data_IF_155705121285
#
_entry.id   IF_155705121285
#
_cell.length_a   1.000
_cell.length_b   1.000
_cell.length_c   1.000
_cell.angle_alpha   90.00
_cell.angle_beta   90.00
_cell.angle_gamma   90.00
#
_symmetry.space_group_name_H-M   'P 1'
#
loop_
_entity.id
_entity.type
_entity.pdbx_description
1 polymer ?
#
# COMPACT_ATOMS: atom_id res chain seq x y z
N UNK A 1 42.90 14.95 3.56
CA UNK A 1 41.47 14.69 4.60
C UNK A 1 40.83 15.94 4.53
N UNK A 2 40.95 17.69 4.54
CA UNK A 2 40.17 18.03 4.42
C UNK A 2 39.75 18.66 2.82
N UNK A 3 40.85 18.12 1.76
CA UNK A 3 40.18 19.08 0.77
C UNK A 3 39.68 17.51 0.09
N UNK A 4 39.71 16.04 0.45
CA UNK A 4 38.63 15.12 -0.06
C UNK A 4 37.59 14.84 1.01
N UNK A 5 37.06 15.96 1.77
CA UNK A 5 36.25 15.24 2.67
C UNK A 5 36.14 14.09 3.34
N UNK A 6 37.15 13.44 3.54
CA UNK A 6 37.58 11.80 4.66
C UNK A 6 38.14 12.03 5.81
N UNK A 7 36.99 11.48 6.95
CA UNK A 7 37.26 11.56 8.22
C UNK A 7 38.79 10.13 8.28
N UNK A 8 39.14 9.40 7.98
CA UNK A 8 40.28 8.66 7.98
C UNK A 8 41.20 8.31 6.87
N UNK A 9 42.12 7.59 6.85
CA UNK A 9 42.81 7.11 5.78
C UNK A 9 43.88 6.13 6.35
N UNK A 10 44.05 4.97 4.95
CA UNK A 10 45.21 4.57 5.45
C UNK A 10 46.23 4.71 4.88
N UNK A 11 47.27 4.50 6.14
CA UNK A 11 48.55 4.79 6.08
C UNK A 11 49.59 3.24 6.02
N UNK A 12 50.66 3.35 4.71
CA UNK A 12 51.47 2.71 4.67
C UNK A 12 52.60 2.91 5.54
N UNK A 13 52.45 1.93 6.60
CA UNK A 13 53.65 1.90 7.83
C UNK A 13 55.13 1.21 7.38
N UNK A 14 54.60 -0.04 6.82
CA UNK A 14 56.29 -0.86 6.29
C UNK A 14 55.83 -1.13 4.85
N UNK A 15 57.02 -1.91 4.29
CA UNK A 15 56.79 -2.89 3.02
C UNK A 15 55.02 -3.80 3.25
N UNK A 16 55.20 -3.85 4.23
CA UNK A 16 54.03 -5.43 4.80
C UNK A 16 52.83 -4.70 5.45
N UNK A 17 53.19 -3.26 6.44
CA UNK A 17 52.37 -3.17 7.69
C UNK A 17 51.68 -1.98 7.07
N UNK A 18 50.34 -2.00 6.91
CA UNK A 18 48.99 -1.05 7.31
C UNK A 18 48.77 0.29 8.42
N UNK A 19 48.20 0.72 8.41
CA UNK A 19 47.58 1.70 9.60
C UNK A 19 46.46 2.48 9.53
N UNK A 20 45.83 3.03 10.08
CA UNK A 20 45.10 3.81 10.16
C UNK A 20 45.58 5.39 10.63
N UNK A 21 45.01 6.76 10.18
CA UNK A 21 44.98 7.73 10.63
C UNK A 21 43.41 8.45 10.17
N UNK A 22 43.33 9.00 11.55
CA UNK A 22 41.71 9.53 11.53
C UNK A 22 42.31 11.29 11.80
N UNK A 23 40.95 11.68 11.73
CA UNK A 23 40.81 13.50 12.09
C UNK A 23 41.28 13.70 13.61
N UNK A 24 40.16 12.97 14.52
CA UNK A 24 40.67 12.80 15.56
C UNK A 24 42.27 12.33 16.00
N UNK A 25 42.28 11.71 15.48
CA UNK A 25 44.46 11.08 16.05
C UNK A 25 45.18 12.17 15.60
N UNK A 26 45.14 13.00 14.45
CA UNK A 26 45.62 14.42 14.19
C UNK A 26 45.24 15.68 15.04
N UNK A 27 43.94 15.62 15.52
CA UNK A 27 43.91 16.71 16.93
C UNK A 27 45.15 16.29 18.21
N UNK A 28 44.76 15.72 18.28
CA UNK A 28 45.80 14.60 19.41
C UNK A 28 47.10 14.99 19.24
N UNK A 29 47.54 14.47 17.88
CA UNK A 29 49.15 14.93 17.22
C UNK A 29 49.14 16.28 17.93
N UNK A 30 48.77 17.16 16.68
CA UNK A 30 48.68 18.69 17.03
C UNK A 30 49.17 19.21 18.42
N UNK A 31 48.76 18.93 19.10
CA UNK A 31 48.64 19.19 20.51
C UNK A 31 49.81 18.35 21.29
N UNK A 32 50.85 17.12 20.89
CA UNK A 32 51.66 16.20 21.74
C UNK A 32 52.85 16.33 20.87
N UNK A 33 52.80 16.53 19.24
CA UNK A 33 54.28 16.06 18.82
C UNK A 33 54.26 17.46 18.23
N UNK A 34 54.80 18.61 18.27
CA UNK A 34 55.06 19.63 17.36
C UNK A 34 55.92 20.25 16.41
N UNK A 35 56.34 18.23 15.78
CA UNK A 35 57.52 18.23 15.04
C UNK A 35 57.23 17.61 14.02
N UNK A 36 58.71 17.18 13.20
CA UNK A 36 58.22 16.66 11.93
C UNK A 36 58.09 14.64 11.68
N UNK A 37 57.19 14.62 13.05
CA UNK A 37 57.16 12.99 13.18
C UNK A 37 56.43 12.50 11.76
N UNK A 38 57.16 11.07 11.20
CA UNK A 38 56.81 10.24 9.86
C UNK A 38 55.43 9.90 10.73
N UNK A 39 54.16 10.20 9.78
CA UNK A 39 52.71 9.76 9.62
C UNK A 39 52.78 8.05 9.56
N UNK A 40 53.75 7.17 9.62
CA UNK A 40 54.11 5.84 9.85
C UNK A 40 53.91 5.37 11.47
N UNK A 41 54.33 6.07 12.28
CA UNK A 41 54.28 6.61 13.30
C UNK A 41 53.45 7.05 14.28
N UNK A 42 52.67 7.53 13.74
CA UNK A 42 51.04 8.28 14.20
C UNK A 42 50.05 7.33 13.57
N UNK A 43 50.48 6.66 12.90
CA UNK A 43 49.02 5.45 12.49
C UNK A 43 48.83 4.95 12.89
N UNK A 44 47.24 4.32 13.90
CA UNK A 44 46.94 3.59 14.61
C UNK A 44 47.01 1.62 14.17
N UNK A 45 47.35 1.05 14.69
CA UNK A 45 47.65 -0.43 14.42
C UNK A 45 47.28 -1.19 15.32
N UNK A 46 46.37 -2.49 15.21
CA UNK A 46 46.20 -3.51 13.81
C UNK A 46 45.39 -2.74 12.63
N UNK A 47 45.69 -2.60 11.57
CA UNK A 47 44.28 -1.95 10.67
C UNK A 47 43.11 -3.28 10.70
N UNK A 48 41.88 -2.47 11.06
CA UNK A 48 40.91 -3.58 11.52
C UNK A 48 39.91 -3.37 10.38
N UNK A 49 40.04 -4.93 9.27
CA UNK A 49 39.59 -4.99 7.85
C UNK A 49 37.92 -5.47 8.18
N UNK A 50 37.53 -5.95 7.10
CA UNK A 50 36.03 -6.45 6.29
C UNK A 50 36.46 -6.91 5.10
N UNK A 51 35.83 -8.23 4.73
CA UNK A 51 36.01 -8.45 2.95
C UNK A 51 34.83 -8.14 2.30
N UNK A 52 35.57 -7.48 1.32
CA UNK A 52 33.99 -6.63 0.45
C UNK A 52 32.88 -7.59 -0.18
N UNK A 53 32.88 -8.80 -0.01
CA UNK A 53 31.83 -9.78 -0.45
C UNK A 53 31.28 -10.57 0.89
N UNK A 54 31.91 -9.37 2.43
CA UNK A 54 30.61 -9.69 3.50
C UNK A 54 29.43 -9.00 3.84
N UNK A 55 28.41 -9.47 4.47
CA UNK A 55 27.27 -8.34 4.66
C UNK A 55 27.74 -7.32 5.36
N UNK A 56 27.00 -6.26 4.89
CA UNK A 56 27.21 -4.94 5.76
C UNK A 56 26.83 -4.96 7.15
N UNK A 57 26.29 -6.05 7.66
CA UNK A 57 26.03 -6.20 9.49
C UNK A 57 27.03 -6.38 9.93
N UNK A 58 28.37 -7.55 8.75
CA UNK A 58 29.24 -7.90 9.62
C UNK A 58 30.20 -7.06 9.74
N UNK A 59 30.25 -6.16 8.82
CA UNK A 59 30.74 -4.69 9.05
C UNK A 59 30.75 -3.51 10.26
N UNK A 60 29.01 -3.54 10.54
CA UNK A 60 28.70 -2.67 11.50
C UNK A 60 28.58 -3.30 12.84
N UNK A 61 28.92 -4.79 12.93
CA UNK A 61 29.25 -5.37 14.10
C UNK A 61 30.79 -5.24 15.02
N UNK A 62 31.33 -5.28 13.83
CA UNK A 62 33.45 -4.98 13.89
C UNK A 62 33.40 -4.07 14.48
N UNK A 63 33.01 -2.94 14.04
CA UNK A 63 32.94 -1.27 14.27
C UNK A 63 32.49 -1.37 15.89
N UNK A 64 31.19 -2.01 16.20
CA UNK A 64 30.42 -1.79 17.82
C UNK A 64 31.59 -2.67 18.79
N UNK A 65 32.19 -3.30 18.14
CA UNK A 65 32.55 -4.71 18.91
C UNK A 65 34.12 -4.03 19.46
N UNK A 66 34.57 -3.82 18.38
CA UNK A 66 36.24 -3.04 18.51
C UNK A 66 36.28 -1.21 19.07
N UNK A 67 35.15 -0.98 19.02
CA UNK A 67 34.85 0.94 19.22
C UNK A 67 35.64 1.45 18.13
N UNK A 68 35.36 1.33 17.37
CA UNK A 68 36.16 2.16 16.10
C UNK A 68 35.04 2.58 15.22
N UNK A 69 35.58 3.72 14.37
CA UNK A 69 35.19 4.40 13.34
C UNK A 69 35.17 3.88 12.25
N UNK A 70 36.01 3.22 11.53
CA UNK A 70 36.58 2.89 10.38
C UNK A 70 36.89 1.34 10.07
N UNK A 71 36.62 0.94 8.99
CA UNK A 71 36.78 -0.38 8.57
C UNK A 71 38.14 -0.42 7.22
N UNK A 72 38.95 -1.02 7.25
CA UNK A 72 39.23 -1.23 5.77
C UNK A 72 38.72 -2.16 4.76
N UNK A 73 38.34 -2.10 3.79
CA UNK A 73 37.82 -3.10 3.13
C UNK A 73 38.69 -3.45 2.02
N UNK A 74 38.78 -5.22 2.00
CA UNK A 74 39.34 -5.58 1.57
C UNK A 74 39.06 -6.63 -0.14
N UNK A 75 39.54 -6.14 -0.74
CA UNK A 75 39.08 -7.78 -2.17
C UNK A 75 39.45 -8.90 -2.17
N UNK A 76 38.98 -9.82 -2.90
CA UNK A 76 39.55 -11.20 -2.58
C UNK A 76 41.14 -11.92 -3.19
N UNK A 77 41.89 -10.20 -2.94
CA UNK A 77 43.50 -10.91 -3.41
C UNK A 77 44.02 -10.12 -1.75
N UNK A 78 42.80 -9.59 -0.96
CA UNK A 78 44.18 -9.38 0.50
C UNK A 78 43.61 -8.07 0.24
N UNK A 79 43.92 -7.16 -0.55
CA UNK A 79 44.66 -6.03 -0.98
C UNK A 79 43.05 -4.43 -0.66
N UNK A 80 43.79 -3.67 0.66
CA UNK A 80 42.86 -3.19 1.00
C UNK A 80 42.48 -1.77 -0.26
N UNK A 81 41.37 -1.93 -0.80
CA UNK A 81 40.25 -1.11 -1.74
C UNK A 81 39.33 -0.04 -1.54
N UNK A 82 39.35 -0.05 -0.07
CA UNK A 82 38.81 0.99 0.05
C UNK A 82 38.63 1.40 1.89
N UNK A 83 37.81 2.45 2.54
CA UNK A 83 37.10 1.91 3.49
C UNK A 83 35.67 2.33 3.88
N UNK A 84 35.45 2.28 5.26
CA UNK A 84 33.67 1.88 5.40
C UNK A 84 33.89 2.38 6.38
N UNK A 85 32.74 3.53 7.15
CA UNK A 85 32.76 4.51 8.15
C UNK A 85 31.51 4.02 8.90
N UNK A 86 31.12 3.97 9.90
CA UNK A 86 29.31 4.34 10.69
C UNK A 86 28.80 5.28 9.80
N UNK A 87 29.05 6.34 9.39
CA UNK A 87 28.44 7.23 8.85
C UNK A 87 27.98 7.33 7.95
N UNK A 88 28.88 6.89 7.28
CA UNK A 88 28.66 5.88 5.49
C UNK A 88 27.49 5.05 5.49
N UNK A 89 27.80 3.92 6.39
CA UNK A 89 26.30 2.75 6.52
C UNK A 89 25.27 3.39 6.54
N UNK A 90 25.13 4.70 7.92
CA UNK A 90 23.50 5.37 7.78
C UNK A 90 22.90 5.62 6.37
N UNK A 91 23.97 6.19 5.84
CA UNK A 91 23.90 7.66 4.91
C UNK A 91 22.95 6.66 3.61
N UNK A 92 23.23 5.58 3.35
CA UNK A 92 22.67 4.37 2.57
C UNK A 92 21.39 4.28 2.57
N UNK A 93 21.02 3.75 3.97
CA UNK A 93 20.22 2.56 4.06
C UNK A 93 18.61 4.05 4.35
N UNK A 94 19.04 5.15 4.58
CA UNK A 94 17.86 5.82 4.99
C UNK A 94 17.51 6.19 4.17
N UNK A 95 17.98 6.78 3.03
CA UNK A 95 17.58 6.75 1.77
C UNK A 95 16.74 5.60 0.78
N UNK A 96 17.28 4.67 0.76
CA UNK A 96 16.35 3.34 0.53
C UNK A 96 14.95 3.28 1.22
N UNK A 97 14.80 3.12 2.24
CA UNK A 97 13.65 3.38 3.45
C UNK A 97 13.06 4.06 2.63
N UNK A 98 13.34 5.56 2.45
CA UNK A 98 12.51 6.74 2.85
C UNK A 98 12.13 6.29 0.86
N UNK A 99 12.31 5.82 0.39
CA UNK A 99 11.88 5.63 -1.19
C UNK A 99 10.88 4.86 -1.59
N UNK A 100 11.25 3.64 -0.69
CA UNK A 100 10.28 2.65 -1.07
C UNK A 100 9.34 3.03 -0.02
N UNK A 101 9.49 3.21 0.98
CA UNK A 101 7.97 4.19 1.31
C UNK A 101 7.30 4.94 0.33
N UNK A 102 7.56 5.73 -0.19
CA UNK A 102 7.27 6.95 -0.98
C UNK A 102 6.77 6.07 -2.03
N UNK A 103 6.91 5.27 -2.51
CA UNK A 103 6.75 4.47 -3.84
C UNK A 103 5.61 3.94 -3.55
N UNK A 104 5.42 3.12 -2.04
CA UNK A 104 4.38 2.43 -1.76
C UNK A 104 3.19 3.48 -1.20
N UNK A 105 3.22 4.48 -0.48
CA UNK A 105 2.07 5.73 -0.64
C UNK A 105 1.81 6.05 -2.01
N UNK A 106 2.33 6.29 -3.14
CA UNK A 106 2.03 6.77 -4.70
C UNK A 106 1.41 5.73 -4.89
N UNK A 107 1.45 4.23 -4.87
CA UNK A 107 1.22 3.09 -5.72
C UNK A 107 -0.94 2.89 -5.04
N UNK A 108 -0.67 3.08 -2.95
CA UNK A 108 -1.57 3.41 -2.85
C UNK A 108 -2.87 4.34 -3.21
N UNK A 109 -2.47 6.00 -3.22
CA UNK A 109 -3.09 6.84 -3.29
C UNK A 109 -3.48 6.76 -5.26
N UNK A 110 -2.97 6.19 -5.81
CA UNK A 110 -3.42 5.71 -7.04
C UNK A 110 -4.48 4.57 -7.12
N UNK A 111 -4.32 3.92 -6.06
CA UNK A 111 -5.32 2.56 -6.35
C UNK A 111 -6.86 3.36 -5.50
N UNK A 112 -6.74 4.29 -4.33
CA UNK A 112 -7.79 4.81 -3.64
C UNK A 112 -8.29 5.54 -5.01
N UNK A 113 -7.75 6.53 -5.51
CA UNK A 113 -8.26 7.41 -6.59
C UNK A 113 -9.08 6.71 -7.45
N UNK A 114 -8.73 5.86 -7.86
CA UNK A 114 -9.22 4.62 -8.82
C UNK A 114 -10.58 3.63 -8.28
N UNK A 115 -10.18 3.48 -7.44
CA UNK A 115 -11.66 3.17 -6.78
C UNK A 115 -12.41 4.08 -6.59
N UNK A 116 -12.29 5.63 -5.88
CA UNK A 116 -13.61 6.59 -6.21
C UNK A 116 -13.91 6.71 -7.13
N UNK A 117 -13.06 6.98 -8.38
CA UNK A 117 -13.51 7.40 -9.66
C UNK A 117 -14.48 5.86 -10.49
N UNK A 118 -14.35 4.75 -10.13
CA UNK A 118 -15.04 3.73 -10.65
C UNK A 118 -16.34 4.19 -9.48
N UNK A 119 -16.48 4.30 -7.90
CA UNK A 119 -17.80 4.34 -7.55
C UNK A 119 -19.02 5.31 -7.89
N UNK A 120 -17.87 6.60 -8.56
CA UNK A 120 -18.43 7.85 -8.56
C UNK A 120 -19.16 7.07 -10.28
N UNK A 121 -18.34 6.49 -10.88
CA UNK A 121 -18.82 6.34 -12.39
C UNK A 121 -20.08 5.45 -12.19
N UNK A 122 -20.04 4.35 -11.12
CA UNK A 122 -21.52 3.20 -11.20
C UNK A 122 -22.67 3.80 -10.87
N UNK A 123 -22.07 5.18 -9.60
CA UNK A 123 -23.77 6.10 -9.54
C UNK A 123 -24.47 6.82 -10.34
N UNK A 124 -22.76 7.10 -11.02
CA UNK A 124 -23.48 8.13 -12.25
C UNK A 124 -24.66 7.05 -13.27
N UNK A 125 -23.63 5.93 -13.49
CA UNK A 125 -24.64 4.88 -14.50
C UNK A 125 -25.98 4.62 -13.96
N UNK A 126 -26.19 4.31 -12.20
CA UNK A 126 -27.31 3.88 -11.33
C UNK A 126 -28.93 4.99 -11.33
N UNK A 127 -28.16 6.42 -11.27
CA UNK A 127 -28.82 7.70 -11.71
C UNK A 127 -29.59 7.90 -13.17
N UNK A 128 -28.40 7.84 -14.01
CA UNK A 128 -28.86 7.71 -15.19
C UNK A 128 -29.61 6.97 -16.11
N UNK A 129 -29.91 5.74 -15.37
CA UNK A 129 -30.46 4.61 -16.11
C UNK A 129 -32.31 5.30 -16.07
N UNK A 130 -32.46 4.95 -17.05
CA UNK A 130 -33.89 4.79 -17.46
C UNK A 130 -34.44 3.74 -17.11
N UNK A 131 -34.20 2.37 -16.50
CA UNK A 131 -34.95 1.70 -15.98
C UNK A 131 -35.10 1.61 -14.58
N UNK A 132 -36.26 1.51 -13.59
CA UNK A 132 -36.28 1.33 -12.27
C UNK A 132 -35.32 0.42 -11.32
N UNK A 133 -34.47 0.67 -10.62
CA UNK A 133 -33.75 -0.19 -9.94
C UNK A 133 -34.26 0.18 -8.47
N UNK A 134 -34.00 -1.46 -7.88
CA UNK A 134 -34.50 -1.53 -6.40
C UNK A 134 -33.81 -2.29 -5.88
N UNK A 135 -32.60 -2.22 -4.63
CA UNK A 135 -31.97 -2.82 -3.50
C UNK A 135 -33.29 -3.16 -2.82
N UNK A 136 -32.86 -4.64 -2.21
CA UNK A 136 -33.89 -4.90 -1.31
C UNK A 136 -32.55 -5.78 0.10
N UNK A 137 -32.86 -5.50 1.07
CA UNK A 137 -31.71 -6.53 2.16
C UNK A 137 -32.63 -7.69 2.16
N UNK A 138 -32.21 -8.97 2.73
CA UNK A 138 -32.37 -10.46 2.92
C UNK A 138 -33.85 -10.47 3.43
N UNK A 139 -34.69 -9.69 3.87
CA UNK A 139 -36.06 -9.75 4.61
C UNK A 139 -36.85 -8.98 3.42
N UNK A 140 -36.17 -8.33 2.36
CA UNK A 140 -37.29 -8.17 1.23
C UNK A 140 -37.66 -6.46 1.71
N UNK A 141 -36.93 -5.98 2.52
CA UNK A 141 -37.30 -4.66 2.62
C UNK A 141 -36.09 -3.84 1.50
N UNK A 142 -36.94 -2.93 1.15
CA UNK A 142 -35.81 -1.58 0.32
C UNK A 142 -35.03 -0.96 0.93
N UNK A 143 -33.83 -0.99 0.51
CA UNK A 143 -32.55 0.20 1.15
C UNK A 143 -32.33 0.89 0.20
N UNK A 144 -32.34 1.12 -1.20
CA UNK A 144 -32.00 1.56 -2.23
C UNK A 144 -33.29 1.71 -3.17
N UNK A 145 -33.79 3.02 -3.81
CA UNK A 145 -34.34 3.12 -4.98
C UNK A 145 -33.61 4.07 -5.85
N UNK A 146 -33.45 3.99 -7.55
CA UNK A 146 -32.71 4.91 -8.20
C UNK A 146 -33.75 5.94 -9.00
N UNK A 147 -33.95 7.29 -9.44
CA UNK A 147 -34.11 7.94 -9.47
C UNK A 147 -35.82 7.48 -10.63
N UNK A 148 -35.23 6.81 -11.73
CA UNK A 148 -36.11 6.32 -12.52
C UNK A 148 -37.15 5.55 -11.78
N UNK A 149 -37.16 4.75 -10.65
CA UNK A 149 -38.28 3.80 -9.88
C UNK A 149 -38.95 5.40 -9.99
N UNK A 150 -38.91 6.21 -9.02
CA UNK A 150 -39.84 7.65 -8.46
C UNK A 150 -40.68 8.03 -9.78
N UNK A 151 -39.80 8.15 -10.70
CA UNK A 151 -40.21 8.99 -12.09
C UNK A 151 -41.31 7.45 -12.70
N UNK A 152 -40.94 6.47 -12.55
CA UNK A 152 -42.14 5.39 -13.29
C UNK A 152 -43.18 5.21 -12.12
N UNK A 153 -42.91 4.96 -10.94
CA UNK A 153 -43.76 4.59 -9.91
C UNK A 153 -44.53 5.65 -9.32
N UNK A 154 -43.99 6.82 -9.15
CA UNK A 154 -44.69 8.27 -8.34
C UNK A 154 -44.30 8.03 -7.13
N UNK A 155 -43.81 7.27 -6.57
CA UNK A 155 -43.70 7.05 -4.68
C UNK A 155 -42.23 7.02 -5.24
N UNK A 156 -41.75 8.50 -3.67
CA UNK A 156 -40.52 9.02 -3.30
C UNK A 156 -39.72 8.13 -2.65
N UNK A 157 -38.32 8.20 -2.54
CA UNK A 157 -37.60 7.45 -2.29
C UNK A 157 -38.15 7.22 -0.54
N UNK A 158 -37.90 8.16 0.30
CA UNK A 158 -38.35 8.57 1.30
C UNK A 158 -39.19 7.20 2.08
N UNK A 159 -40.53 7.27 0.73
CA UNK A 159 -41.87 6.63 1.10
C UNK A 159 -41.52 4.92 0.71
N UNK A 160 -40.63 4.46 0.46
CA UNK A 160 -40.38 3.39 0.26
C UNK A 160 -38.93 2.69 0.79
N UNK A 161 -38.06 3.13 1.31
CA UNK A 161 -36.72 2.46 1.48
C UNK A 161 -38.03 2.08 3.52
N UNK A 162 -37.29 0.91 3.79
CA UNK A 162 -37.51 -0.25 4.90
C UNK A 162 -38.54 -0.71 4.72
N UNK A 163 -39.71 -0.37 3.51
CA UNK A 163 -41.15 -1.31 2.94
C UNK A 163 -40.65 -2.42 1.92
N UNK A 164 -41.51 -2.75 1.75
CA UNK A 164 -41.31 -4.28 1.10
C UNK A 164 -42.05 -3.64 -0.52
N UNK A 165 -41.80 -4.32 -1.79
CA UNK A 165 -41.95 -3.94 -2.71
C UNK A 165 -43.21 -4.78 -3.08
N UNK A 166 -44.05 -5.13 -2.14
CA UNK A 166 -45.86 -5.29 -2.21
C UNK A 166 -46.19 -3.80 -2.53
N UNK A 167 -46.07 -2.80 -1.80
CA UNK A 167 -47.01 -1.80 -1.86
C UNK A 167 -46.74 -1.22 -3.89
N UNK A 168 -46.37 -2.13 -4.53
CA UNK A 168 -46.36 -1.85 -5.90
C UNK A 168 -47.46 -2.89 -6.45
N UNK A 169 -47.53 -3.97 -5.58
CA UNK A 169 -48.97 -4.95 -6.27
C UNK A 169 -49.97 -4.51 -6.71
N UNK A 170 -50.25 -4.87 -7.79
CA UNK A 170 -51.77 -4.66 -8.28
C UNK A 170 -52.90 -5.86 -7.96
N UNK A 171 -52.59 -6.73 -7.19
CA UNK A 171 -53.39 -7.98 -6.71
C UNK A 171 -54.29 -8.88 -7.82
N UNK A 172 -53.60 -8.74 -9.23
CA UNK A 172 -53.79 -9.50 -10.45
C UNK A 172 -52.99 -10.83 -10.37
N UNK A 173 -51.92 -10.98 -9.59
CA UNK A 173 -51.19 -12.29 -9.23
C UNK A 173 -52.07 -13.03 -8.18
N UNK A 174 -52.00 -14.22 -8.28
CA UNK A 174 -52.20 -14.83 -6.73
C UNK A 174 -50.97 -15.66 -5.79
N UNK A 175 -51.28 -16.28 -4.90
CA UNK A 175 -50.17 -16.26 -4.38
C UNK A 175 -49.55 -17.11 -4.61
N UNK A 176 -50.03 -18.14 -5.76
CA UNK A 176 -49.55 -19.27 -6.09
C UNK A 176 -48.17 -18.82 -7.33
N UNK A 177 -48.54 -17.67 -8.01
CA UNK A 177 -47.48 -17.04 -8.97
C UNK A 177 -46.24 -16.52 -7.91
N UNK A 178 -46.20 -15.81 -7.13
CA UNK A 178 -45.24 -14.77 -6.04
C UNK A 178 -44.46 -16.22 -5.37
N UNK A 179 -44.98 -17.81 -5.12
CA UNK A 179 -44.47 -18.38 -4.49
C UNK A 179 -43.60 -18.69 -5.23
N UNK A 180 -43.99 -19.16 -6.78
CA UNK A 180 -43.19 -19.66 -7.40
C UNK A 180 -42.21 -18.87 -8.25
N UNK A 181 -42.21 -17.55 -8.28
CA UNK A 181 -41.27 -16.98 -8.83
C UNK A 181 -40.35 -16.74 -7.21
N UNK A 182 -40.29 -16.59 -6.06
CA UNK A 182 -39.42 -16.93 -5.29
C UNK A 182 -38.77 -18.01 -5.23
N UNK A 183 -39.28 -19.28 -5.30
CA UNK A 183 -38.90 -20.69 -5.47
C UNK A 183 -37.80 -20.28 -6.54
N UNK A 184 -38.05 -20.15 -8.01
CA UNK A 184 -36.82 -19.63 -9.10
C UNK A 184 -36.04 -18.51 -8.65
N UNK A 185 -35.85 -17.30 -7.99
CA UNK A 185 -34.77 -16.43 -7.23
C UNK A 185 -34.00 -17.47 -6.16
N UNK A 186 -34.74 -17.96 -5.44
CA UNK A 186 -33.74 -19.23 -4.02
C UNK A 186 -32.53 -20.31 -5.37
N UNK A 187 -33.47 -20.78 -6.35
CA UNK A 187 -32.86 -22.05 -6.66
C UNK A 187 -32.21 -21.86 -7.73
N UNK A 188 -32.19 -20.79 -8.46
CA UNK A 188 -31.33 -20.18 -9.53
C UNK A 188 -30.55 -18.67 -9.42
N UNK A 189 -30.43 -18.38 -8.36
CA UNK A 189 -30.15 -17.03 -7.62
C UNK A 189 -30.93 -15.74 -8.85
N UNK A 190 -31.58 -15.74 -9.91
CA UNK A 190 -32.38 -14.98 -10.65
C UNK A 190 -33.65 -15.22 -11.09
N UNK A 191 -34.54 -14.61 -11.10
CA UNK A 191 -35.89 -14.70 -11.92
C UNK A 191 -36.14 -13.34 -12.99
N UNK A 192 -36.74 -13.89 -14.67
CA UNK A 192 -37.07 -12.69 -14.91
C UNK A 192 -38.67 -12.96 -15.56
N UNK A 193 -39.69 -12.44 -15.35
CA UNK A 193 -40.77 -12.16 -15.72
C UNK A 193 -41.85 -11.17 -16.53
N UNK A 194 -42.91 -11.04 -16.95
CA UNK A 194 -43.80 -10.00 -16.64
C UNK A 194 -45.05 -10.33 -15.29
N UNK A 195 -44.87 -8.75 -15.19
CA UNK A 195 -45.76 -8.39 -13.58
C UNK A 195 -46.49 -7.59 -13.94
N UNK A 196 -47.98 -7.16 -13.70
CA UNK A 196 -48.99 -5.99 -13.31
C UNK A 196 -48.54 -5.86 -12.12
N UNK A 197 -48.10 -4.43 -11.81
CA UNK A 197 -48.06 -3.32 -10.95
C UNK A 197 -48.88 -2.21 -11.14
N UNK A 198 -49.07 -1.53 -9.94
CA UNK A 198 -49.99 -0.39 -9.47
C UNK A 198 -48.94 1.05 -9.44
N UNK A 199 -48.85 1.68 -10.00
CA UNK A 199 -48.17 3.10 -9.55
C UNK A 199 -48.74 4.01 -8.25
N UNK A 200 -48.51 4.81 -7.82
CA UNK A 200 -49.19 5.46 -6.80
C UNK A 200 -50.43 6.27 -7.28
N UNK A 201 -50.62 6.69 -8.07
CA UNK A 201 -51.89 7.01 -8.74
C UNK A 201 -52.86 6.07 -9.22
N UNK A 202 -52.49 4.96 -9.04
CA UNK A 202 -53.70 3.87 -9.08
C UNK A 202 -53.64 3.38 -10.51
N UNK A 203 -53.25 3.92 -11.10
CA UNK A 203 -52.51 3.55 -12.09
C UNK A 203 -51.58 2.07 -12.68
N UNK A 204 -52.64 1.05 -13.69
CA UNK A 204 -52.31 -0.26 -13.75
C UNK A 204 -51.09 -0.25 -14.67
N UNK A 205 -50.06 -0.77 -14.82
CA UNK A 205 -48.99 -1.22 -15.21
C UNK A 205 -48.37 -2.30 -15.84
N UNK A 206 -48.00 -2.71 -16.89
CA UNK A 206 -47.28 -3.80 -16.79
C UNK A 206 -45.63 -4.13 -17.28
N UNK A 207 -44.78 -4.51 -16.14
CA UNK A 207 -43.13 -4.31 -16.38
C UNK A 207 -43.03 -5.55 -16.62
N UNK A 208 -41.53 -5.49 -17.27
CA UNK A 208 -40.61 -7.07 -17.62
C UNK A 208 -39.59 -6.61 -16.17
N UNK A 209 -39.99 -7.42 -15.32
CA UNK A 209 -38.95 -7.34 -14.03
C UNK A 209 -38.38 -8.58 -14.44
N UNK A 210 -36.71 -8.01 -13.66
CA UNK A 210 -36.00 -8.81 -13.28
C UNK A 210 -35.20 -8.73 -12.03
N UNK A 211 -34.83 -10.10 -11.35
CA UNK A 211 -35.03 -9.90 -9.81
C UNK A 211 -33.19 -10.95 -9.87
N UNK A 212 -32.21 -10.50 -8.97
CA UNK A 212 -31.15 -11.17 -8.70
C UNK A 212 -30.77 -11.29 -7.68
N UNK A 213 -30.32 -12.07 -7.06
CA UNK A 213 -29.97 -12.54 -5.64
C UNK A 213 -28.19 -12.12 -6.16
N UNK A 214 -27.62 -10.98 -5.00
CA UNK A 214 -26.44 -10.57 -5.03
C UNK A 214 -26.30 -11.64 -3.46
N UNK A 215 -25.40 -12.71 -3.41
CA UNK A 215 -24.77 -13.30 -2.01
C UNK A 215 -23.39 -12.71 -2.01
N UNK A 216 -22.87 -12.19 -0.75
CA UNK A 216 -21.91 -11.94 -0.49
C UNK A 216 -21.08 -13.30 -0.91
N UNK A 217 -19.28 -12.70 -1.23
CA UNK A 217 -18.70 -13.32 -1.63
C UNK A 217 -18.06 -14.18 0.21
N UNK A 218 -18.23 -15.57 0.58
CA UNK A 218 -17.80 -15.70 1.46
C UNK A 218 -16.28 -15.42 1.52
N UNK A 219 -15.97 -15.04 2.21
CA UNK A 219 -14.52 -14.91 2.00
C UNK A 219 -13.55 -15.96 2.71
N UNK A 220 -12.95 -16.90 2.01
CA UNK A 220 -12.24 -18.09 1.96
C UNK A 220 -11.15 -17.63 3.29
#
# INVERSE_FOLDING_TARGET
MRLSSCDAVVVKCSEQELGILTERDMVRFVAHHPGNTPISELASRPLLTVHQNEPLITARDRLLEQRVRHLAVLDEGNNVVGLIGFRDMLAGAEQHYMQDLRDALEERDRALARSHENLQLAERVIESSLEGIIVTDPSNRIEFVNPAFTHMTGYAAEEVIGKTPEILSSGRHDATYYRQMWEALKNHGYWRGEIWNRRKSGELYLELLTITAITGEKAR
#
